data_IF_352380131370
#
_entry.id   IF_352380131370
#
_cell.length_a   1.000
_cell.length_b   1.000
_cell.length_c   1.000
_cell.angle_alpha   90.00
_cell.angle_beta   90.00
_cell.angle_gamma   90.00
#
_symmetry.space_group_name_H-M   'P 1'
#
loop_
_entity.id
_entity.type
_entity.pdbx_description
1 polymer ?
#
# COMPACT_ATOMS: atom_id res chain seq x y z
N UNK A 1 -23.07 -6.50 -6.04
CA UNK A 1 -22.95 -5.43 -6.42
C UNK A 1 -22.40 -4.97 -7.84
N UNK A 2 -21.50 -5.92 -7.73
CA UNK A 2 -20.26 -5.87 -9.35
C UNK A 2 -21.50 -5.48 -10.51
N UNK A 3 -22.68 -6.36 -10.57
CA UNK A 3 -23.55 -6.70 -11.66
C UNK A 3 -24.43 -4.91 -11.50
N UNK A 4 -24.37 -4.21 -11.00
CA UNK A 4 -25.57 -3.65 -10.49
C UNK A 4 -25.21 -1.97 -10.33
N UNK A 5 -23.71 -2.15 -10.05
CA UNK A 5 -22.84 -0.56 -9.77
C UNK A 5 -21.82 -0.99 -10.91
N UNK A 6 -21.40 -0.43 -11.88
CA UNK A 6 -20.32 -0.40 -12.36
C UNK A 6 -19.37 0.92 -12.55
N UNK A 7 -17.91 0.31 -12.69
CA UNK A 7 -17.43 1.26 -12.91
C UNK A 7 -17.23 2.32 -11.43
N UNK A 8 -17.70 2.17 -10.39
CA UNK A 8 -17.47 3.07 -8.76
C UNK A 8 -17.38 1.85 -8.39
N UNK A 9 -15.66 1.66 -8.26
CA UNK A 9 -14.98 0.52 -6.98
C UNK A 9 -15.31 1.22 -5.76
N UNK A 10 -14.91 2.26 -5.63
CA UNK A 10 -14.92 3.02 -3.84
C UNK A 10 -16.27 3.41 -3.33
N UNK A 11 -17.31 3.72 -4.40
CA UNK A 11 -18.94 3.17 -3.67
C UNK A 11 -19.38 2.19 -3.41
N UNK A 12 -18.57 0.85 -3.88
CA UNK A 12 -19.03 -0.79 -4.06
C UNK A 12 -18.09 -0.84 -2.64
N UNK A 13 -16.66 -0.76 -1.52
CA UNK A 13 -16.18 -1.30 -0.64
C UNK A 13 -16.89 -0.18 0.34
N UNK A 14 -17.34 1.14 0.17
CA UNK A 14 -17.59 1.81 1.34
C UNK A 14 -19.28 0.90 1.78
N UNK A 15 -19.92 0.64 0.80
CA UNK A 15 -20.84 -0.45 0.69
C UNK A 15 -20.30 -1.67 1.55
N UNK A 16 -19.41 -2.32 1.13
CA UNK A 16 -18.97 -3.77 1.64
C UNK A 16 -18.08 -3.46 3.04
N UNK A 17 -17.49 -2.57 2.85
CA UNK A 17 -17.05 -1.99 4.35
C UNK A 17 -18.51 -1.59 5.64
N UNK A 18 -19.11 -1.32 5.60
CA UNK A 18 -20.18 -0.75 6.17
C UNK A 18 -20.95 -2.26 6.80
N UNK A 19 -21.39 -3.07 5.52
CA UNK A 19 -21.34 -4.75 5.71
C UNK A 19 -20.78 -5.47 6.14
N UNK A 20 -19.75 -5.53 6.28
CA UNK A 20 -18.74 -6.44 7.39
C UNK A 20 -18.78 -6.24 8.63
N UNK A 21 -18.30 -4.69 8.67
CA UNK A 21 -18.64 -4.13 10.13
C UNK A 21 -20.05 -4.22 10.39
N UNK A 22 -21.17 -4.27 10.36
CA UNK A 22 -22.67 -4.21 10.72
C UNK A 22 -22.21 -6.03 11.44
N UNK A 23 -21.45 -6.83 10.54
CA UNK A 23 -22.32 -8.37 10.47
C UNK A 23 -21.34 -8.33 12.01
N UNK A 24 -19.82 -8.15 11.33
CA UNK A 24 -19.08 -8.38 12.59
C UNK A 24 -19.19 -7.72 14.47
N UNK A 25 -19.64 -6.31 13.80
CA UNK A 25 -20.35 -5.92 15.39
C UNK A 25 -21.61 -6.71 16.05
N UNK A 26 -22.21 -7.16 15.25
CA UNK A 26 -23.51 -7.91 15.76
C UNK A 26 -22.79 -9.71 15.98
N UNK A 27 -21.86 -9.93 15.59
CA UNK A 27 -21.10 -10.85 16.18
C UNK A 27 -20.12 -10.21 17.70
N UNK A 28 -20.43 -9.33 18.02
CA UNK A 28 -19.39 -8.43 18.98
C UNK A 28 -18.00 -9.03 19.03
N UNK A 29 -17.48 -8.79 17.64
CA UNK A 29 -15.85 -9.16 17.35
C UNK A 29 -15.33 -8.45 16.64
N UNK A 30 -13.98 -7.80 16.64
CA UNK A 30 -12.85 -6.94 15.44
C UNK A 30 -13.64 -7.82 14.41
N UNK A 31 -13.44 -7.39 12.98
CA UNK A 31 -13.45 -7.91 12.18
C UNK A 31 -12.05 -8.74 11.16
N UNK A 32 -10.72 -8.41 11.93
CA UNK A 32 -9.84 -9.90 12.00
C UNK A 32 -10.29 -11.27 12.50
N UNK A 33 -10.89 -11.38 13.55
CA UNK A 33 -11.04 -12.34 14.17
C UNK A 33 -12.49 -12.82 13.65
N UNK A 34 -13.45 -12.24 12.99
CA UNK A 34 -14.24 -12.57 12.08
C UNK A 34 -13.86 -13.79 10.84
N UNK A 35 -12.78 -13.50 10.10
CA UNK A 35 -11.78 -13.56 9.32
C UNK A 35 -10.81 -14.94 10.25
N UNK A 36 -10.42 -15.00 11.26
CA UNK A 36 -10.01 -15.57 11.41
C UNK A 36 -8.59 -15.60 11.81
N UNK A 37 -8.09 -14.40 11.39
CA UNK A 37 -6.27 -13.91 11.50
C UNK A 37 -5.93 -13.76 12.59
N UNK A 38 -4.66 -13.72 12.79
CA UNK A 38 -4.23 -13.25 13.93
C UNK A 38 -3.65 -12.15 14.09
N UNK A 39 -4.07 -11.43 15.12
CA UNK A 39 -3.73 -9.85 15.51
C UNK A 39 -2.46 -9.69 15.40
N UNK A 40 -1.40 -10.41 15.78
CA UNK A 40 -0.45 -10.30 16.40
C UNK A 40 0.67 -10.12 15.20
N UNK A 41 0.35 -10.75 14.26
CA UNK A 41 1.16 -11.05 12.77
C UNK A 41 0.81 -9.91 11.73
N UNK A 42 0.93 -8.77 12.34
CA UNK A 42 1.13 -7.53 11.41
C UNK A 42 2.81 -6.65 10.62
N UNK A 43 2.33 -5.91 9.73
CA UNK A 43 3.25 -5.37 9.02
C UNK A 43 2.88 -3.83 9.54
N UNK A 44 3.96 -2.99 9.39
CA UNK A 44 4.00 -1.59 10.01
C UNK A 44 3.71 -1.04 8.05
N UNK A 45 2.86 -0.29 8.45
CA UNK A 45 2.40 1.00 7.43
C UNK A 45 3.62 1.48 7.05
N UNK A 46 3.81 1.98 5.76
CA UNK A 46 5.18 2.98 5.86
C UNK A 46 4.37 4.06 5.72
N UNK A 47 5.13 5.52 5.64
CA UNK A 47 4.87 7.05 5.61
C UNK A 47 5.15 7.68 4.62
N UNK A 48 4.28 8.23 3.69
CA UNK A 48 4.77 8.72 2.19
C UNK A 48 5.70 10.16 2.58
N UNK A 49 6.84 9.84 1.32
CA UNK A 49 7.13 11.49 0.94
C UNK A 49 6.89 11.69 0.04
N UNK A 50 5.69 12.55 -0.26
CA UNK A 50 5.67 13.30 -1.32
C UNK A 50 6.40 13.94 -1.98
N UNK A 51 6.47 14.33 -3.54
CA UNK A 51 7.52 15.13 -4.54
C UNK A 51 7.48 16.74 -3.75
N UNK A 52 8.17 17.20 -3.22
CA UNK A 52 8.59 18.62 -3.02
C UNK A 52 10.11 18.61 -3.82
N UNK A 53 10.37 20.12 -2.96
CA UNK A 53 12.29 20.37 -3.31
C UNK A 53 12.65 19.55 -1.94
N UNK A 54 14.03 19.94 -2.63
CA UNK A 54 14.83 18.80 -1.10
C UNK A 54 14.76 18.73 -0.07
N UNK A 55 15.09 20.12 0.40
CA UNK A 55 15.17 20.58 1.60
C UNK A 55 13.60 19.95 2.58
N UNK A 56 12.87 20.53 1.58
CA UNK A 56 11.07 20.26 2.06
C UNK A 56 11.38 18.59 2.70
N UNK A 57 11.65 18.01 1.16
CA UNK A 57 11.82 16.29 1.51
C UNK A 57 12.56 15.97 2.84
N UNK A 58 13.94 16.39 3.09
CA UNK A 58 14.55 16.59 4.15
C UNK A 58 14.00 16.52 5.19
N UNK A 59 13.31 17.56 5.70
CA UNK A 59 12.22 18.28 6.80
C UNK A 59 11.29 16.73 6.71
N UNK A 60 10.76 16.51 5.94
CA UNK A 60 9.16 15.71 6.23
C UNK A 60 9.99 14.38 6.39
N UNK A 61 10.81 14.07 5.93
CA UNK A 61 11.79 12.52 6.16
C UNK A 61 11.90 12.85 8.12
N UNK A 62 13.07 13.57 8.00
CA UNK A 62 12.78 13.73 9.84
C UNK A 62 12.06 13.83 10.72
N UNK A 63 10.46 14.48 10.23
CA UNK A 63 9.62 14.10 11.00
C UNK A 63 9.39 13.40 10.90
N UNK A 64 9.15 12.40 9.71
CA UNK A 64 8.55 10.64 10.02
C UNK A 64 9.58 9.79 10.68
N UNK A 65 10.75 10.44 10.95
CA UNK A 65 11.65 9.21 12.01
C UNK A 65 11.60 10.04 13.60
N UNK A 66 11.31 11.32 13.50
CA UNK A 66 10.76 11.54 15.04
C UNK A 66 9.22 10.60 15.71
N UNK A 67 8.46 11.22 14.67
CA UNK A 67 7.06 10.37 14.81
C UNK A 67 7.04 8.92 14.79
N UNK A 68 8.44 8.18 14.74
CA UNK A 68 8.88 6.80 14.81
C UNK A 68 8.66 5.92 13.68
N UNK A 69 8.29 6.44 12.55
CA UNK A 69 8.09 5.52 11.36
C UNK A 69 9.01 4.70 10.81
N UNK A 70 9.82 3.55 10.88
CA UNK A 70 10.35 2.33 10.54
C UNK A 70 10.50 2.30 8.77
N UNK A 71 9.48 2.78 7.99
CA UNK A 71 9.18 2.60 6.94
C UNK A 71 8.69 3.67 6.06
N UNK A 72 9.45 4.22 4.66
CA UNK A 72 9.25 5.64 4.28
C UNK A 72 8.67 5.18 2.17
N UNK A 73 7.89 5.38 2.39
CA UNK A 73 7.63 5.77 0.65
C UNK A 73 7.89 6.99 0.25
N UNK A 74 8.84 6.19 -0.84
CA UNK A 74 9.33 8.36 -1.34
C UNK A 74 8.64 7.86 -3.18
N UNK A 75 8.01 9.13 -3.87
CA UNK A 75 7.44 9.51 -4.63
C UNK A 75 8.77 9.58 -5.75
N UNK A 76 8.87 9.08 -6.72
CA UNK A 76 9.83 9.34 -7.93
C UNK A 76 8.67 9.81 -9.33
N UNK A 77 9.42 9.88 -10.14
CA UNK A 77 9.54 9.99 -11.57
C UNK A 77 9.29 11.47 -11.97
N UNK A 78 10.49 12.04 -11.65
CA UNK A 78 11.05 13.34 -11.89
C UNK A 78 12.73 13.31 -12.61
N UNK A 79 13.26 13.76 -12.89
CA UNK A 79 14.78 14.00 -13.45
C UNK A 79 16.08 13.91 -12.14
N UNK A 80 15.26 14.14 -10.84
CA UNK A 80 16.31 13.93 -9.90
C UNK A 80 16.12 12.56 -8.96
N UNK A 81 15.15 11.88 -9.50
CA UNK A 81 14.98 10.71 -8.84
C UNK A 81 16.09 10.33 -8.00
N UNK A 82 16.74 9.88 -8.77
CA UNK A 82 18.67 9.97 -7.70
C UNK A 82 19.03 10.35 -6.79
N UNK A 83 18.83 12.17 -7.07
CA UNK A 83 19.50 13.21 -6.14
C UNK A 83 17.94 13.19 -4.81
N UNK A 84 16.85 12.71 -5.16
CA UNK A 84 15.87 12.49 -4.46
C UNK A 84 16.39 11.28 -3.50
N UNK A 85 16.90 10.56 -3.67
CA UNK A 85 16.77 9.36 -2.71
C UNK A 85 17.84 9.32 -1.92
N UNK A 86 19.48 10.17 -2.78
CA UNK A 86 20.29 10.85 -2.13
C UNK A 86 20.49 11.29 -0.67
N UNK A 87 19.35 12.43 -1.05
CA UNK A 87 18.95 13.40 0.57
C UNK A 87 18.30 12.85 1.39
N UNK A 88 17.29 11.67 1.07
CA UNK A 88 16.40 11.01 1.30
C UNK A 88 17.41 10.05 2.65
N UNK A 89 18.46 9.37 1.82
CA UNK A 89 19.31 8.68 2.71
C UNK A 89 20.53 9.16 3.82
N UNK A 90 20.81 10.43 3.33
CA UNK A 90 21.47 11.37 4.15
C UNK A 90 20.90 11.43 5.28
N UNK A 91 19.60 11.93 5.57
CA UNK A 91 18.49 11.60 6.57
C UNK A 91 18.63 10.25 7.26
N UNK A 92 17.93 9.28 6.75
CA UNK A 92 17.51 8.49 7.16
C UNK A 92 18.60 7.17 6.43
N UNK A 93 19.59 6.56 6.60
CA UNK A 93 20.89 5.86 6.31
C UNK A 93 19.74 4.54 6.60
N UNK A 94 19.20 4.18 7.65
CA UNK A 94 19.39 2.79 8.34
C UNK A 94 17.54 2.69 7.90
N UNK A 95 16.60 3.54 7.52
CA UNK A 95 15.44 3.10 7.20
C UNK A 95 14.82 2.15 6.24
N UNK A 96 13.99 1.68 6.25
CA UNK A 96 13.04 0.87 5.56
C UNK A 96 12.34 1.51 4.26
N UNK A 97 13.43 1.52 3.11
CA UNK A 97 12.82 2.36 1.90
C UNK A 97 12.31 1.58 0.55
N UNK A 98 11.24 1.93 -0.04
CA UNK A 98 10.86 1.73 -1.10
C UNK A 98 10.47 3.13 -1.55
N UNK A 99 10.18 2.92 -3.44
CA UNK A 99 9.74 4.11 -3.97
C UNK A 99 8.66 3.92 -5.16
N UNK A 100 8.15 4.92 -5.85
CA UNK A 100 6.94 4.39 -5.89
C UNK A 100 7.01 5.56 -7.38
N UNK A 101 7.30 5.30 -8.55
CA UNK A 101 7.68 6.25 -9.72
C UNK A 101 5.95 6.39 -10.35
N UNK A 102 4.97 5.70 -10.11
CA UNK A 102 3.41 6.25 -10.12
C UNK A 102 3.92 6.55 -11.98
N UNK A 103 4.16 5.20 -12.84
CA UNK A 103 4.12 4.80 -14.22
C UNK A 103 5.26 5.98 -15.11
N UNK A 104 5.87 6.51 -14.48
CA UNK A 104 6.24 7.97 -14.89
C UNK A 104 7.72 7.22 -16.06
N UNK A 105 7.84 6.59 -15.61
CA UNK A 105 9.12 5.37 -16.98
C UNK A 105 9.06 4.89 -17.88
N UNK A 106 10.16 4.89 -19.43
CA UNK A 106 9.74 4.18 -19.90
C UNK A 106 10.27 2.76 -19.81
N UNK A 107 10.16 1.42 -19.98
CA UNK A 107 10.87 0.37 -19.77
C UNK A 107 12.10 0.76 -19.69
N UNK A 108 13.13 1.12 -21.02
CA UNK A 108 14.61 1.40 -20.42
C UNK A 108 14.89 2.36 -19.61
N UNK A 109 14.47 3.52 -19.85
CA UNK A 109 14.88 4.25 -18.52
C UNK A 109 14.17 3.69 -17.30
N UNK A 110 13.48 2.66 -16.74
CA UNK A 110 12.75 2.45 -15.42
C UNK A 110 14.26 1.16 -15.58
N UNK A 111 14.44 0.67 -16.36
CA UNK A 111 15.80 -0.79 -16.29
C UNK A 111 16.96 0.01 -15.75
N UNK A 112 17.34 1.54 -16.42
CA UNK A 112 18.90 1.97 -15.59
C UNK A 112 18.52 3.14 -14.48
N UNK A 113 17.41 3.41 -14.58
CA UNK A 113 17.21 4.15 -13.43
C UNK A 113 17.66 3.14 -11.73
N UNK A 114 16.34 1.62 -11.60
CA UNK A 114 16.20 1.10 -10.78
C UNK A 114 17.67 0.76 -11.02
N UNK A 115 18.40 0.04 -11.33
CA UNK A 115 20.06 -0.10 -11.43
C UNK A 115 20.87 0.86 -10.27
N UNK A 116 20.95 1.77 -10.74
CA UNK A 116 21.26 3.09 -9.65
C UNK A 116 20.84 3.46 -8.73
N UNK A 117 19.53 2.96 -8.53
CA UNK A 117 18.93 3.02 -7.19
C UNK A 117 19.04 1.71 -6.21
N UNK A 118 19.37 0.61 -7.24
CA UNK A 118 20.07 -0.21 -6.13
C UNK A 118 21.09 0.07 -5.06
N UNK A 119 21.79 0.78 -5.38
CA UNK A 119 23.20 1.29 -4.59
C UNK A 119 22.57 1.68 -3.13
N UNK A 120 21.20 1.91 -3.01
CA UNK A 120 20.79 2.86 -2.06
C UNK A 120 19.89 1.92 -1.34
N UNK A 121 19.62 0.88 -1.23
CA UNK A 121 19.49 -0.37 -0.56
C UNK A 121 17.91 0.27 -0.14
N UNK A 122 17.71 -0.09 -1.32
CA UNK A 122 15.33 0.39 -1.30
C UNK A 122 15.27 -1.30 -1.35
N UNK A 123 14.26 -2.05 -0.88
CA UNK A 123 13.10 -2.84 -1.18
C UNK A 123 12.60 -3.53 -2.19
N UNK A 124 11.89 -2.25 -2.86
CA UNK A 124 11.31 -2.55 -4.66
C UNK A 124 11.01 -1.08 -4.86
N UNK A 125 10.57 -1.39 -6.00
CA UNK A 125 10.00 -0.11 -6.89
C UNK A 125 8.88 -0.11 -7.57
N UNK A 126 7.76 0.43 -6.83
CA UNK A 126 6.34 0.40 -7.50
C UNK A 126 6.24 0.71 -8.76
N UNK A 127 5.25 0.42 -9.32
CA UNK A 127 4.45 0.83 -11.14
C UNK A 127 5.45 1.51 -11.76
N UNK A 128 7.03 0.94 -12.37
CA UNK A 128 8.01 1.90 -12.91
C UNK A 128 7.39 2.69 -13.93
N UNK A 129 6.19 1.64 -14.78
CA UNK A 129 5.66 1.96 -16.33
C UNK A 129 4.49 2.30 -16.44
N UNK A 130 4.11 2.71 -17.46
CA UNK A 130 2.66 2.97 -17.66
C UNK A 130 1.97 1.34 -17.43
N UNK A 131 0.36 0.96 -16.94
CA UNK A 131 0.06 0.20 -17.01
C UNK A 131 -0.80 -0.37 -18.02
N UNK A 132 -0.78 0.34 -18.75
CA UNK A 132 -1.51 0.54 -20.44
C UNK A 132 -0.20 -0.32 -21.24
N UNK A 133 1.04 -0.38 -20.46
CA UNK A 133 2.50 -0.74 -21.25
C UNK A 133 3.00 -2.71 -20.54
N UNK A 134 1.69 -4.01 -20.52
CA UNK A 134 2.12 -4.90 -20.24
C UNK A 134 3.62 -5.25 -19.93
N UNK A 135 3.88 -5.56 -21.46
CA UNK A 135 5.20 -6.15 -22.11
C UNK A 135 6.11 -4.84 -21.73
N UNK A 136 6.05 -3.53 -21.52
CA UNK A 136 6.92 -3.01 -20.94
C UNK A 136 7.29 -2.96 -19.43
N UNK A 137 6.48 -3.51 -18.27
CA UNK A 137 6.14 -4.40 -17.15
C UNK A 137 7.17 -5.43 -17.03
N UNK A 138 6.79 -6.62 -18.26
CA UNK A 138 7.52 -7.68 -18.24
C UNK A 138 9.10 -7.50 -18.59
N UNK A 139 9.32 -6.32 -19.34
CA UNK A 139 10.53 -6.09 -19.87
C UNK A 139 11.55 -5.78 -18.90
N UNK A 140 11.11 -4.65 -17.77
CA UNK A 140 11.34 -4.44 -16.53
C UNK A 140 11.97 -5.10 -15.45
N UNK A 141 10.20 -6.10 -15.12
CA UNK A 141 10.76 -7.11 -14.28
C UNK A 141 12.04 -8.14 -14.48
N UNK A 142 11.88 -8.34 -15.96
CA UNK A 142 13.16 -9.80 -16.35
C UNK A 142 14.90 -9.06 -16.09
N UNK A 143 14.85 -7.88 -15.67
CA UNK A 143 16.16 -6.80 -15.88
C UNK A 143 16.23 -6.16 -14.65
N UNK A 144 15.56 -5.66 -14.14
CA UNK A 144 15.34 -4.85 -12.93
C UNK A 144 16.51 -5.76 -11.88
N UNK A 145 17.46 -4.84 -11.08
CA UNK A 145 18.26 -5.12 -10.43
C UNK A 145 17.44 -5.27 -8.56
N UNK A 146 16.23 -4.49 -8.79
CA UNK A 146 15.62 -4.75 -7.27
C UNK A 146 13.91 -5.31 -7.98
N UNK A 147 12.99 -5.84 -6.67
CA UNK A 147 12.00 -6.24 -7.05
C UNK A 147 10.76 -5.24 -7.68
N UNK A 148 9.84 -5.53 -8.06
CA UNK A 148 8.76 -4.61 -9.08
C UNK A 148 7.56 -4.71 -8.25
N UNK A 149 7.01 -3.93 -7.71
CA UNK A 149 5.62 -3.70 -7.48
C UNK A 149 5.07 -3.24 -8.60
N UNK A 150 3.68 -4.02 -8.46
CA UNK A 150 2.73 -3.52 -9.67
C UNK A 150 1.25 -2.75 -8.97
N UNK A 151 0.90 -2.11 -8.81
CA UNK A 151 -0.40 -1.15 -8.57
C UNK A 151 -1.32 -0.44 -9.31
N UNK A 152 -0.90 0.17 -10.64
CA UNK A 152 -2.37 0.32 -11.44
C UNK A 152 -2.34 -0.79 -12.58
N UNK A 153 -1.26 -1.63 -12.45
CA UNK A 153 -1.40 -3.08 -13.70
C UNK A 153 -2.11 -3.88 -12.50
N UNK A 154 -2.47 -3.78 -11.38
CA UNK A 154 -3.39 -4.76 -10.86
C UNK A 154 -4.37 -4.20 -10.07
N UNK A 155 -6.06 -3.95 -11.07
CA UNK A 155 -6.46 -3.20 -9.74
C UNK A 155 -7.61 -4.48 -9.69
N UNK A 156 -8.48 -5.22 -10.19
CA UNK A 156 -9.08 -6.34 -9.43
C UNK A 156 -8.48 -7.77 -9.41
N UNK A 157 -8.86 -8.23 -9.47
CA UNK A 157 -8.64 -10.29 -8.77
C UNK A 157 -8.22 -10.94 -10.38
N UNK A 158 -9.32 -10.39 -11.43
CA UNK A 158 -9.10 -10.75 -12.23
C UNK A 158 -7.59 -10.66 -13.47
N UNK A 159 -6.49 -9.21 -12.47
CA UNK A 159 -5.40 -9.09 -13.32
C UNK A 159 -4.75 -9.53 -12.46
N UNK A 160 -4.77 -10.27 -11.15
CA UNK A 160 -3.45 -10.96 -10.67
C UNK A 160 -2.71 -12.07 -11.37
N UNK A 161 -3.58 -13.05 -11.84
CA UNK A 161 -3.09 -13.62 -12.88
C UNK A 161 -1.90 -13.12 -14.03
N UNK A 162 -2.29 -12.15 -14.20
CA UNK A 162 -2.24 -11.84 -15.76
C UNK A 162 -0.93 -10.85 -15.14
N UNK A 163 -0.70 -10.42 -14.37
CA UNK A 163 1.07 -9.74 -13.64
C UNK A 163 1.60 -10.75 -13.02
N UNK A 164 1.56 -12.05 -12.95
CA UNK A 164 2.08 -12.83 -12.01
C UNK A 164 3.65 -12.95 -12.58
N UNK A 165 4.18 -13.27 -13.77
CA UNK A 165 5.18 -13.14 -14.67
C UNK A 165 6.07 -11.95 -14.87
N UNK A 166 4.71 -10.55 -13.96
CA UNK A 166 5.69 -9.51 -14.71
C UNK A 166 5.95 -8.43 -13.53
N UNK A 167 5.62 -9.22 -12.32
CA UNK A 167 6.00 -8.24 -10.73
C UNK A 167 6.28 -9.84 -9.78
N UNK A 168 7.05 -8.85 -8.52
CA UNK A 168 7.15 -9.84 -7.67
C UNK A 168 6.47 -9.78 -6.54
N UNK A 169 5.06 -8.24 -6.27
CA UNK A 169 4.59 -7.67 -5.44
C UNK A 169 3.29 -7.29 -6.26
N UNK A 170 2.11 -7.57 -5.58
CA UNK A 170 0.96 -6.84 -6.19
C UNK A 170 0.63 -6.00 -4.94
N UNK A 171 0.51 -4.58 -5.50
CA UNK A 171 -0.33 -3.81 -4.29
C UNK A 171 -1.76 -3.66 -4.44
N UNK A 172 -2.63 -4.37 -3.85
CA UNK A 172 -4.36 -4.31 -4.18
C UNK A 172 -4.39 -2.94 -3.45
N UNK A 173 -5.31 -2.32 -3.67
CA UNK A 173 -6.11 -1.17 -2.83
C UNK A 173 -7.46 -1.21 -2.49
N UNK A 174 -8.27 -1.27 -1.58
CA UNK A 174 -9.87 -1.69 -1.90
C UNK A 174 -10.68 -0.44 -2.76
N UNK A 175 -10.39 0.73 -2.73
CA UNK A 175 -10.87 1.65 -3.89
C UNK A 175 -10.81 1.13 -5.06
N UNK A 176 -9.80 0.56 -5.33
CA UNK A 176 -9.90 -0.05 -6.84
C UNK A 176 -10.29 -1.34 -6.67
N UNK A 177 -10.03 -2.75 -5.94
CA UNK A 177 -10.64 -3.60 -5.85
C UNK A 177 -12.20 -3.46 -5.79
N UNK A 178 -12.95 -2.43 -4.70
CA UNK A 178 -14.35 -2.28 -4.74
C UNK A 178 -14.77 -2.98 -3.64
N UNK A 179 -14.33 -3.98 -3.11
CA UNK A 179 -15.00 -4.55 -1.78
C UNK A 179 -13.63 -5.87 -1.10
N UNK A 180 -13.81 -5.70 0.45
CA UNK A 180 -13.02 -6.94 1.59
C UNK A 180 -13.36 -7.79 0.99
N UNK A 181 -13.95 -8.67 0.49
CA UNK A 181 -14.14 -10.11 -0.45
C UNK A 181 -13.42 -10.17 -1.41
N UNK A 182 -13.00 -9.17 -2.22
CA UNK A 182 -12.39 -9.30 -3.73
C UNK A 182 -10.82 -8.99 -3.28
N UNK A 183 -10.54 -8.75 -2.20
CA UNK A 183 -9.79 -8.21 -1.54
C UNK A 183 -8.90 -9.02 -1.03
N UNK A 184 -9.60 -9.74 -0.26
CA UNK A 184 -9.41 -11.34 0.13
C UNK A 184 -9.05 -12.53 -0.50
N UNK A 185 -9.79 -12.88 -1.67
CA UNK A 185 -9.45 -13.17 -3.12
C UNK A 185 -8.13 -12.80 -3.45
N UNK A 186 -7.85 -11.72 -3.97
CA UNK A 186 -6.53 -10.90 -4.56
C UNK A 186 -5.52 -11.23 -3.75
N UNK A 187 -5.28 -11.49 -2.20
CA UNK A 187 -4.33 -12.04 -1.64
C UNK A 187 -4.01 -13.58 -1.75
N UNK A 188 -5.02 -14.25 -1.91
CA UNK A 188 -4.98 -15.90 -1.71
C UNK A 188 -4.42 -15.87 -3.34
N UNK A 189 -5.06 -15.36 -4.41
CA UNK A 189 -4.65 -15.72 -5.81
C UNK A 189 -2.93 -15.09 -5.72
N UNK A 190 -2.71 -14.00 -5.61
CA UNK A 190 -1.12 -13.70 -5.26
C UNK A 190 -0.36 -14.35 -4.74
N UNK A 191 -0.72 -15.27 -3.47
CA UNK A 191 -0.19 -16.00 -2.86
C UNK A 191 -0.03 -17.27 -3.83
N UNK A 192 -0.80 -18.05 -4.21
CA UNK A 192 -1.01 -19.07 -5.14
C UNK A 192 -0.28 -19.13 -6.67
N UNK A 193 -0.18 -17.96 -6.72
CA UNK A 193 1.31 -17.39 -8.01
C UNK A 193 2.53 -17.11 -7.55
N UNK A 194 3.28 -17.31 -5.96
CA UNK A 194 4.04 -17.01 -5.93
C UNK A 194 4.30 -15.34 -5.11
N UNK A 195 3.50 -14.71 -5.43
CA UNK A 195 4.03 -13.68 -5.39
C UNK A 195 3.34 -12.71 -3.55
N UNK A 196 4.51 -11.79 -3.90
CA UNK A 196 4.46 -10.99 -2.29
C UNK A 196 3.03 -10.45 -2.47
N UNK A 197 2.27 -9.62 -1.49
CA UNK A 197 0.99 -8.46 -0.97
C UNK A 197 0.92 -7.82 -0.27
N UNK A 198 1.02 -6.41 -1.18
CA UNK A 198 0.52 -5.20 -0.56
C UNK A 198 -0.33 -4.46 -0.45
N UNK A 199 -0.75 -3.84 0.96
CA UNK A 199 -1.95 -3.05 0.83
C UNK A 199 -1.81 -1.83 1.09
N UNK A 200 -2.13 -1.05 -0.91
CA UNK A 200 -1.88 0.45 -0.35
C UNK A 200 -3.64 1.72 -0.24
N UNK A 201 -3.75 2.34 0.05
CA UNK A 201 -4.58 2.87 -0.21
C UNK A 201 -4.35 4.29 -1.03
N UNK A 202 -5.38 5.31 -1.20
CA UNK A 202 -5.37 6.85 -1.55
C UNK A 202 -5.36 7.61 0.01
N UNK A 203 -5.35 8.70 -0.70
CA UNK A 203 -5.96 9.87 0.61
C UNK A 203 -7.25 9.25 1.51
N UNK A 204 -7.07 8.74 2.45
CA UNK A 204 -8.56 7.89 2.91
C UNK A 204 -8.48 8.23 4.23
N UNK A 205 -9.45 8.69 4.90
CA UNK A 205 -10.18 8.69 6.14
C UNK A 205 -9.54 7.09 7.11
N UNK A 206 -9.92 7.55 8.28
CA UNK A 206 -9.70 6.15 9.16
C UNK A 206 -11.10 5.30 8.98
N UNK A 207 -12.26 5.85 8.58
CA UNK A 207 -13.16 5.24 8.05
C UNK A 207 -13.05 3.85 7.45
N UNK A 208 -12.29 3.75 6.28
CA UNK A 208 -11.86 2.94 5.53
C UNK A 208 -10.35 1.99 5.84
N UNK A 209 -9.61 3.11 5.83
CA UNK A 209 -8.21 2.72 6.38
C UNK A 209 -8.61 2.00 7.47
N UNK A 210 -8.97 1.42 8.65
CA UNK A 210 -9.26 1.17 9.54
C UNK A 210 -9.92 -0.39 8.94
N UNK A 211 -10.46 -0.27 8.17
CA UNK A 211 -11.19 -1.76 7.51
C UNK A 211 -9.63 -2.30 6.71
N UNK A 212 -8.70 -1.91 6.30
CA UNK A 212 -7.53 -1.76 5.54
C UNK A 212 -6.80 -2.88 6.60
N UNK A 213 -6.68 -2.46 7.81
CA UNK A 213 -5.88 -2.89 8.86
C UNK A 213 -6.08 -3.95 8.87
N UNK A 214 -7.64 -4.39 8.78
CA UNK A 214 -7.48 -5.88 9.25
C UNK A 214 -7.43 -6.89 8.25
N UNK A 215 -6.57 -6.48 7.51
CA UNK A 215 -5.92 -7.33 6.65
C UNK A 215 -4.31 -7.84 6.59
N UNK A 216 -3.99 -6.63 7.34
CA UNK A 216 -2.57 -7.14 7.78
C UNK A 216 -1.60 -8.11 8.27
N UNK A 217 -2.68 -8.83 8.70
CA UNK A 217 -1.94 -10.26 9.23
C UNK A 217 -1.97 -11.66 7.90
N UNK A 218 -2.36 -11.32 6.47
CA UNK A 218 -2.34 -11.52 5.27
C UNK A 218 -1.15 -10.87 4.52
N UNK A 219 -0.69 -9.73 4.70
CA UNK A 219 0.26 -8.89 3.97
C UNK A 219 1.68 -8.88 3.87
N UNK A 220 2.56 -8.34 3.51
CA UNK A 220 4.09 -8.48 3.44
C UNK A 220 4.29 -7.26 3.48
N UNK A 221 3.59 -5.83 2.76
CA UNK A 221 3.97 -4.37 3.10
C UNK A 221 2.32 -4.23 2.75
N UNK A 222 2.58 -2.81 4.13
CA UNK A 222 1.70 -1.86 3.76
C UNK A 222 2.09 -0.46 3.52
N UNK A 223 0.96 0.33 2.84
CA UNK A 223 0.94 1.32 2.58
C UNK A 223 -0.32 2.52 3.05
N UNK A 224 -0.56 2.81 4.66
CA UNK A 224 -1.96 2.65 4.99
C UNK A 224 -1.99 4.26 5.54
N UNK A 225 -1.21 4.92 4.98
CA UNK A 225 -0.95 6.46 5.54
C UNK A 225 -1.65 7.16 5.40
N UNK A 226 -2.95 6.91 4.64
CA UNK A 226 -3.98 7.90 3.86
C UNK A 226 -4.61 9.04 5.05
N UNK A 227 -5.03 8.42 6.75
CA UNK A 227 -5.39 9.26 7.19
C UNK A 227 -4.30 10.37 7.65
N UNK A 228 -2.93 10.08 7.81
CA UNK A 228 -2.12 10.84 8.29
C UNK A 228 -1.81 11.69 7.66
N UNK A 229 -2.07 12.15 6.05
CA UNK A 229 -1.92 13.02 5.32
C UNK A 229 -3.14 13.80 5.20
N UNK A 230 -4.06 13.34 6.03
CA UNK A 230 -5.73 14.46 5.84
C UNK A 230 -4.99 15.71 7.04
N UNK A 231 -5.37 17.10 6.73
CA UNK A 231 -5.51 18.13 7.62
C UNK A 231 -6.46 17.71 8.83
N UNK A 232 -7.81 17.30 8.79
CA UNK A 232 -8.46 16.92 9.50
C UNK A 232 -9.21 15.48 9.53
N UNK A 233 -9.25 14.49 10.30
CA UNK A 233 -10.09 13.28 9.95
C UNK A 233 -10.74 13.14 11.08
N UNK A 234 -12.62 13.09 10.54
CA UNK A 234 -13.68 13.24 11.88
C UNK A 234 -13.71 11.31 12.39
N UNK A 235 -12.78 10.94 11.70
CA UNK A 235 -12.90 9.39 12.56
C UNK A 235 -11.52 8.83 13.40
N UNK A 236 -11.91 8.43 14.40
CA UNK A 236 -10.75 7.42 14.50
C UNK A 236 -10.97 6.04 14.14
N UNK A 237 -10.03 5.28 13.95
CA UNK A 237 -9.90 3.77 13.51
C UNK A 237 -8.89 2.97 14.61
N UNK A 238 -8.39 1.88 13.77
CA UNK A 238 -7.67 1.11 14.21
C UNK A 238 -5.90 2.13 14.70
N UNK A 239 -5.69 2.05 15.86
CA UNK A 239 -4.48 2.44 16.31
C UNK A 239 -2.96 1.97 15.50
N UNK A 240 -2.25 3.17 14.90
CA UNK A 240 -1.00 2.70 14.00
C UNK A 240 -0.03 3.59 15.11
N UNK A 241 0.19 3.45 16.00
CA UNK A 241 1.41 4.06 16.69
C UNK A 241 2.67 3.74 16.26
N UNK A 242 3.68 4.97 15.77
CA UNK A 242 4.97 4.59 14.92
C UNK A 242 4.92 3.61 13.88
N UNK A 243 3.64 4.01 12.70
CA UNK A 243 3.25 3.06 11.62
C UNK A 243 3.01 1.47 12.05
N UNK A 244 3.25 0.98 13.58
CA UNK A 244 2.71 0.20 13.57
C UNK A 244 1.12 -0.53 13.46
N UNK A 245 0.90 -1.79 12.88
CA UNK A 245 -1.02 -1.53 12.80
C UNK A 245 -1.47 -2.60 14.14
N UNK A 246 -1.97 -2.13 15.24
CA UNK A 246 -2.41 -2.71 16.47
C UNK A 246 -3.62 -3.17 16.40
N UNK A 247 -3.52 -4.30 15.74
CA UNK A 247 -4.89 -5.03 15.68
C UNK A 247 -4.90 -5.64 17.26
N UNK A 248 -3.67 -6.28 18.06
CA UNK A 248 -4.32 -6.73 19.01
C UNK A 248 -4.81 -6.08 20.03
N UNK A 249 -4.76 -4.69 20.23
CA UNK A 249 -4.77 -3.95 20.90
C UNK A 249 -6.60 -3.24 21.04
N UNK A 250 -6.85 -3.83 20.00
CA UNK A 250 -8.34 -3.31 19.10
C UNK A 250 -9.33 -3.80 20.31
N UNK A 251 -9.79 -3.42 20.90
CA UNK A 251 -11.21 -4.07 21.70
C UNK A 251 -12.27 -4.04 21.10
N UNK A 252 -12.51 -3.17 20.17
CA UNK A 252 -13.62 -2.60 19.26
C UNK A 252 -14.66 -3.52 18.10
N UNK A 253 -15.23 -3.92 18.22
CA UNK A 253 -16.11 -4.92 17.26
C UNK A 253 -16.20 -4.05 15.81
N UNK A 254 -16.21 -5.00 14.89
CA UNK A 254 -16.73 -4.39 13.83
C UNK A 254 -15.00 -3.99 12.94
N UNK A 255 -15.04 -2.74 12.21
CA UNK A 255 -13.63 -2.55 11.68
C UNK A 255 -13.22 -1.75 12.92
N UNK A 256 -13.80 -1.13 14.02
CA UNK A 256 -13.09 -0.56 14.65
C UNK A 256 -13.26 1.51 14.70
N UNK A 257 -13.82 1.65 13.51
CA UNK A 257 -13.81 3.34 13.24
C UNK A 257 -15.09 3.15 13.64
N UNK A 258 -14.99 4.49 14.04
CA UNK A 258 -16.05 5.39 15.13
C UNK A 258 -15.93 7.10 14.14
N UNK A 259 -17.21 7.55 14.15
CA UNK A 259 -16.76 8.77 14.31
C UNK A 259 -16.65 9.59 15.70
N UNK A 260 -15.47 10.82 16.03
CA UNK A 260 -15.19 11.40 16.83
C UNK A 260 -15.97 12.49 17.24
#
# INVERSE_FOLDING_TARGET
MRETVHRNPAARVAVSIALHDLVAKRLEVPLYRYWGLDPTNTVETSYTIGLDDLETMREKTADALERGHGTLKIKLGTDRDIEIIEAIRDVAPDVRLYADANEAWTPREAVTRIERLAAFDLEFIEQPVPAANPDGLQFVYERAALPVAADESCLTLADVPQVADRCDIVNLKLMKCGSLREAMRMIHTARAHGLEVMCGCMTESHASIAAACHLAPLLDYADLDGPLLLAEDPYAGVPMPDGRIDLAGLERAGTGARLE
#
